data_IF_861596167824
#
_entry.id   IF_861596167824
#
_cell.length_a   1.000
_cell.length_b   1.000
_cell.length_c   1.000
_cell.angle_alpha   90.00
_cell.angle_beta   90.00
_cell.angle_gamma   90.00
#
_symmetry.space_group_name_H-M   'P 1'
#
loop_
_entity.id
_entity.type
_entity.pdbx_description
1 polymer ?
#
# COMPACT_ATOMS: atom_id res chain seq x y z
N UNK A 1 -8.97 15.96 31.45
CA UNK A 1 -9.15 14.52 30.69
C UNK A 1 -9.71 13.70 29.32
N UNK A 2 -9.12 13.35 28.93
CA UNK A 2 -8.74 12.83 27.72
C UNK A 2 -9.50 11.57 27.43
N UNK A 3 -10.06 11.24 25.64
CA UNK A 3 -9.90 10.14 25.94
C UNK A 3 -9.56 9.20 24.80
N UNK A 4 -9.03 8.33 24.64
CA UNK A 4 -8.46 7.70 23.86
C UNK A 4 -9.03 6.00 23.46
N UNK A 5 -8.96 5.71 21.95
CA UNK A 5 -9.35 4.44 21.78
C UNK A 5 -8.31 3.34 21.89
N UNK A 6 -9.37 2.90 22.64
CA UNK A 6 -7.98 1.81 22.96
C UNK A 6 -8.31 0.37 22.30
N UNK A 7 -9.46 -0.18 21.59
CA UNK A 7 -9.47 -1.30 20.43
C UNK A 7 -10.35 -1.16 19.86
N UNK A 8 -10.81 -1.96 18.81
CA UNK A 8 -12.59 -1.93 17.91
C UNK A 8 -12.62 -3.83 17.94
N UNK A 9 -14.06 -3.90 17.86
CA UNK A 9 -14.12 -5.58 17.06
C UNK A 9 -15.78 -5.31 16.83
N UNK A 10 -15.64 -5.86 15.42
CA UNK A 10 -17.18 -5.72 14.49
C UNK A 10 -17.20 -7.25 13.88
N UNK A 11 -18.17 -8.18 13.68
CA UNK A 11 -18.39 -8.86 13.24
C UNK A 11 -18.45 -8.49 11.67
N UNK A 12 -18.47 -6.99 11.20
CA UNK A 12 -18.27 -7.19 9.92
C UNK A 12 -17.08 -6.36 9.76
N UNK A 13 -16.04 -6.49 10.24
CA UNK A 13 -14.77 -6.28 10.10
C UNK A 13 -14.34 -6.49 8.72
N UNK A 14 -13.63 -5.19 8.42
CA UNK A 14 -12.65 -5.55 6.85
C UNK A 14 -10.94 -5.88 6.80
N UNK A 15 -11.27 -5.44 8.57
CA UNK A 15 -9.46 -5.64 8.71
C UNK A 15 -9.35 -7.43 9.00
N UNK A 16 -8.33 -7.55 8.39
CA UNK A 16 -8.02 -8.68 8.32
C UNK A 16 -6.44 -8.95 8.64
N UNK A 17 -6.33 -9.98 9.17
CA UNK A 17 -5.03 -10.28 10.47
C UNK A 17 -4.47 -11.09 9.81
N UNK A 18 -4.45 -11.77 9.25
CA UNK A 18 -3.80 -12.75 8.11
C UNK A 18 -3.18 -11.83 6.56
N UNK A 19 -3.65 -11.17 6.44
CA UNK A 19 -2.74 -10.24 5.49
C UNK A 19 -2.04 -9.33 5.92
N UNK A 20 -2.61 -8.89 7.15
CA UNK A 20 -1.45 -7.83 8.29
C UNK A 20 -0.37 -8.09 8.80
N UNK A 21 -0.26 -9.13 9.22
CA UNK A 21 0.83 -9.94 10.14
C UNK A 21 1.71 -9.59 9.12
N UNK A 22 3.05 -9.17 10.07
CA UNK A 22 4.32 -9.43 9.78
C UNK A 22 5.31 -11.31 8.96
N UNK A 23 4.35 -12.38 9.89
CA UNK A 23 4.09 -13.19 9.34
C UNK A 23 3.22 -14.08 8.03
N UNK A 24 3.63 -13.51 6.87
CA UNK A 24 3.31 -13.27 6.10
C UNK A 24 2.66 -15.06 5.39
N UNK A 25 1.91 -15.33 5.69
CA UNK A 25 1.29 -16.88 5.16
C UNK A 25 0.68 -17.15 3.79
N UNK A 26 -0.01 -17.95 3.60
CA UNK A 26 0.05 -18.36 1.87
C UNK A 26 -1.37 -16.77 1.17
N UNK A 27 -1.54 -16.27 1.96
CA UNK A 27 -2.75 -15.00 1.75
C UNK A 27 -2.01 -14.08 1.24
N UNK A 28 -1.05 -13.09 0.93
CA UNK A 28 -0.33 -12.65 0.12
C UNK A 28 1.27 -12.69 0.19
N UNK A 29 1.31 -12.58 -1.03
CA UNK A 29 2.94 -12.51 -1.76
C UNK A 29 3.14 -11.40 -2.19
N UNK A 30 4.55 -10.79 -1.36
CA UNK A 30 5.02 -9.84 -1.85
C UNK A 30 5.68 -9.47 -2.85
N UNK A 31 6.04 -10.50 -4.16
CA UNK A 31 6.29 -9.73 -4.92
C UNK A 31 5.94 -9.49 -5.78
N UNK A 32 4.60 -9.85 -6.00
CA UNK A 32 3.28 -8.74 -6.38
C UNK A 32 3.11 -7.14 -6.39
N UNK A 33 3.90 -7.11 -5.43
CA UNK A 33 3.54 -5.79 -4.69
C UNK A 33 4.83 -4.98 -5.57
N UNK A 34 5.45 -5.59 -6.14
CA UNK A 34 7.00 -4.48 -6.85
C UNK A 34 6.29 -4.60 -8.38
N UNK A 35 5.37 -5.37 -9.06
CA UNK A 35 4.89 -5.53 -10.31
C UNK A 35 3.80 -3.78 -10.15
N UNK A 36 2.93 -3.90 -9.40
CA UNK A 36 1.98 -3.25 -8.98
C UNK A 36 2.43 -1.79 -8.57
N UNK A 37 3.78 -1.67 -7.39
CA UNK A 37 4.14 -0.16 -7.55
C UNK A 37 5.23 0.11 -8.64
N UNK A 38 5.02 -0.49 -9.66
CA UNK A 38 5.86 -0.24 -10.81
C UNK A 38 4.64 0.26 -11.78
N UNK A 39 3.57 0.00 -12.35
CA UNK A 39 2.26 0.02 -12.73
C UNK A 39 1.51 1.16 -12.37
N UNK A 40 1.48 1.40 -11.20
CA UNK A 40 1.23 2.85 -10.86
C UNK A 40 1.86 3.71 -10.44
N UNK A 41 3.25 3.59 -10.31
CA UNK A 41 4.16 4.88 -10.80
C UNK A 41 4.74 5.37 -12.19
N UNK A 42 4.06 4.37 -13.19
CA UNK A 42 4.68 4.41 -14.14
C UNK A 42 3.86 6.53 -14.94
N UNK A 43 2.95 6.59 -14.43
CA UNK A 43 2.50 8.11 -15.25
C UNK A 43 3.05 8.72 -14.74
N UNK A 44 3.34 8.97 -13.21
CA UNK A 44 4.35 10.07 -12.60
C UNK A 44 5.72 9.65 -12.88
N UNK A 45 6.04 8.91 -12.99
CA UNK A 45 7.64 8.64 -13.78
C UNK A 45 7.73 9.37 -15.28
N UNK A 46 6.74 8.89 -16.26
CA UNK A 46 6.76 9.44 -17.52
C UNK A 46 6.71 10.82 -17.67
N UNK A 47 5.57 11.21 -16.45
CA UNK A 47 5.79 13.24 -16.41
C UNK A 47 6.86 13.57 -16.18
N UNK A 48 7.60 13.13 -15.06
CA UNK A 48 9.05 13.77 -14.88
C UNK A 48 9.71 13.64 -15.62
N UNK A 49 10.17 12.80 -16.63
CA UNK A 49 10.99 12.36 -17.52
C UNK A 49 11.00 13.36 -18.49
N UNK A 50 9.77 13.70 -18.87
CA UNK A 50 8.90 14.74 -20.18
C UNK A 50 10.13 16.13 -19.63
N UNK A 51 9.41 16.37 -18.11
CA UNK A 51 9.58 17.72 -17.89
C UNK A 51 11.17 17.67 -17.18
N UNK A 52 11.97 17.07 -16.80
CA UNK A 52 13.52 16.98 -17.29
C UNK A 52 13.67 17.19 -18.92
N UNK A 53 13.35 16.25 -19.35
CA UNK A 53 13.76 16.70 -20.81
C UNK A 53 13.35 18.05 -21.45
N UNK A 54 12.36 18.60 -21.33
CA UNK A 54 11.96 19.84 -20.99
C UNK A 54 12.77 21.17 -20.49
N UNK A 55 13.19 20.92 -19.44
CA UNK A 55 13.83 21.84 -18.87
C UNK A 55 15.24 22.12 -18.87
N UNK A 56 15.52 20.76 -19.90
CA UNK A 56 17.39 20.83 -20.31
C UNK A 56 17.53 22.00 -21.48
#
# INVERSE_FOLDING_TARGET
>A
GNIAVASRKSDYSLYRTDLSSFTMGDSYDQKDAAGFIRILGLPSRSRAALHQEVTK
#
